data_IF_491981331519
#
_entry.id   IF_491981331519
#
_cell.length_a   1.000
_cell.length_b   1.000
_cell.length_c   1.000
_cell.angle_alpha   90.00
_cell.angle_beta   90.00
_cell.angle_gamma   90.00
#
_symmetry.space_group_name_H-M   'P 1'
#
loop_
_entity.id
_entity.type
_entity.pdbx_description
1 polymer ?
#
# COMPACT_ATOMS: atom_id res chain seq x y z
N UNK A 1 -2.70 4.07 7.43
CA UNK A 1 -4.02 3.83 7.54
C UNK A 1 -3.81 3.70 9.09
N UNK A 2 -5.32 4.53 9.49
CA UNK A 2 -5.26 5.63 10.39
C UNK A 2 -6.07 4.14 11.74
N UNK A 3 -6.59 3.21 11.13
CA UNK A 3 -7.51 2.36 11.66
C UNK A 3 -6.42 0.89 12.78
N UNK A 4 -5.42 0.93 12.15
CA UNK A 4 -4.17 -0.02 12.40
C UNK A 4 -3.71 0.36 14.05
N UNK A 5 -3.95 -0.50 14.81
CA UNK A 5 -3.38 -0.42 16.24
C UNK A 5 -1.58 -0.29 16.70
N UNK A 6 -0.95 0.62 17.54
CA UNK A 6 0.21 0.84 17.78
C UNK A 6 1.30 -0.85 17.79
N UNK A 7 0.17 -1.59 18.71
CA UNK A 7 0.88 -3.07 18.98
C UNK A 7 0.78 -3.46 17.54
N UNK A 8 -0.03 -3.87 16.57
CA UNK A 8 0.16 -4.25 15.28
C UNK A 8 1.11 -3.68 14.27
N UNK A 9 1.35 -2.38 14.57
CA UNK A 9 2.27 -1.45 13.75
C UNK A 9 3.65 -2.06 13.96
N UNK A 10 4.13 -2.23 15.56
CA UNK A 10 5.44 -2.51 16.02
C UNK A 10 5.73 -3.54 15.74
N UNK A 11 4.95 -4.44 15.52
CA UNK A 11 5.09 -5.93 14.75
C UNK A 11 5.55 -6.13 13.60
N UNK A 12 4.54 -5.02 12.63
CA UNK A 12 4.82 -5.18 11.26
C UNK A 12 6.17 -4.28 10.74
N UNK A 13 6.08 -2.99 11.43
CA UNK A 13 6.91 -2.16 10.41
C UNK A 13 8.42 -2.55 10.21
N UNK A 14 8.86 -3.54 11.66
CA UNK A 14 10.51 -3.76 11.41
C UNK A 14 10.38 -4.72 9.92
N UNK A 15 9.37 -5.51 9.50
CA UNK A 15 9.70 -6.84 8.52
C UNK A 15 9.53 -5.60 6.93
N UNK A 16 8.43 -4.83 7.42
CA UNK A 16 8.33 -4.08 6.01
C UNK A 16 9.64 -2.75 5.67
N UNK A 17 10.38 -3.03 6.73
CA UNK A 17 11.48 -1.78 7.43
C UNK A 17 12.56 -3.19 6.01
N UNK A 18 12.67 -4.04 6.78
CA UNK A 18 13.60 -4.92 6.40
C UNK A 18 13.38 -5.17 4.74
N UNK A 19 12.19 -5.83 4.03
CA UNK A 19 11.28 -5.84 2.80
C UNK A 19 12.29 -4.29 2.40
N UNK A 20 11.79 -3.34 2.57
CA UNK A 20 12.30 -2.07 1.76
C UNK A 20 13.68 -2.03 1.45
N UNK A 21 14.88 -2.67 2.07
CA UNK A 21 15.79 -2.59 2.10
C UNK A 21 16.06 -3.77 0.65
N UNK A 22 15.23 -4.67 0.22
CA UNK A 22 15.47 -5.28 -1.16
C UNK A 22 14.68 -4.71 -2.10
N UNK A 23 13.77 -3.57 -1.79
CA UNK A 23 12.82 -3.44 -3.27
C UNK A 23 13.77 -2.14 -3.69
N UNK A 24 14.53 -2.43 -4.68
CA UNK A 24 15.32 -1.69 -5.46
C UNK A 24 14.62 -1.28 -6.74
N UNK A 25 14.03 -1.81 -7.52
CA UNK A 25 13.30 -1.36 -8.63
C UNK A 25 12.11 -1.58 -8.36
N UNK A 26 11.46 -0.51 -9.31
CA UNK A 26 9.27 -0.91 -9.48
C UNK A 26 9.19 -2.02 -9.29
N UNK A 27 9.53 -2.69 -9.87
CA UNK A 27 8.52 -4.67 -10.03
C UNK A 27 9.38 -5.21 -9.05
N UNK A 28 10.24 -5.01 -8.04
CA UNK A 28 10.29 -5.58 -7.04
C UNK A 28 9.49 -4.99 -5.80
N UNK A 29 8.35 -3.97 -5.75
CA UNK A 29 7.39 -3.18 -5.43
C UNK A 29 6.05 -4.07 -5.76
N UNK A 30 6.41 -4.30 -6.82
CA UNK A 30 5.06 -4.60 -7.37
C UNK A 30 4.99 -6.28 -7.09
N UNK A 31 5.64 -7.14 -7.29
CA UNK A 31 6.07 -8.07 -6.64
C UNK A 31 5.75 -8.95 -5.37
N UNK A 32 6.47 -7.83 -4.39
CA UNK A 32 5.95 -8.03 -2.78
C UNK A 32 4.74 -7.39 -2.76
N UNK A 33 4.26 -6.54 -3.14
CA UNK A 33 2.41 -6.19 -2.94
C UNK A 33 1.80 -7.77 -3.59
N UNK A 34 2.05 -7.91 -4.57
CA UNK A 34 1.69 -9.42 -5.14
C UNK A 34 1.62 -10.77 -3.96
N UNK A 35 3.05 -10.88 -3.85
CA UNK A 35 2.96 -11.67 -3.28
C UNK A 35 2.21 -11.81 -1.51
N UNK A 36 1.98 -10.78 -1.23
CA UNK A 36 1.25 -10.67 0.19
C UNK A 36 0.39 -10.19 -0.61
N UNK A 37 -0.57 -9.91 -1.26
CA UNK A 37 -1.83 -10.53 -1.47
C UNK A 37 -2.21 -11.79 -1.41
N UNK A 38 -1.25 -12.17 -2.64
CA UNK A 38 -1.88 -13.84 -2.41
C UNK A 38 -1.66 -14.26 -1.26
N UNK A 39 -1.01 -14.57 -0.62
CA UNK A 39 -0.43 -14.70 0.47
C UNK A 39 -1.48 -15.06 1.97
N UNK A 40 -2.00 -13.24 1.56
CA UNK A 40 -3.27 -13.22 1.96
C UNK A 40 -4.98 -13.82 2.21
N UNK A 41 -4.69 -13.88 0.87
CA UNK A 41 -6.03 -14.95 -0.05
C UNK A 41 -6.06 -16.27 0.54
N UNK A 42 -4.55 -16.91 0.63
CA UNK A 42 -4.83 -18.31 1.04
C UNK A 42 -5.01 -18.11 2.30
N UNK A 43 -4.32 -17.58 3.08
CA UNK A 43 -4.35 -17.70 4.71
C UNK A 43 -5.96 -17.08 5.15
N UNK A 44 -6.98 -16.78 4.50
CA UNK A 44 -8.33 -16.98 4.22
C UNK A 44 -9.37 -17.67 4.42
N UNK A 45 -8.26 -19.07 3.94
CA UNK A 45 -9.50 -20.18 3.26
C UNK A 45 -9.31 -20.65 1.69
N UNK A 46 -8.02 -19.89 0.90
CA UNK A 46 -8.15 -19.89 -0.22
C UNK A 46 -9.06 -19.20 -1.39
N UNK A 47 -9.14 -19.17 -2.91
CA UNK A 47 -9.57 -18.30 -3.36
C UNK A 47 -11.31 -18.80 -3.54
N UNK A 48 -11.73 -17.93 -2.59
CA UNK A 48 -12.98 -17.81 -2.87
C UNK A 48 -12.76 -16.41 -3.36
N UNK A 49 -14.52 -16.04 -4.02
CA UNK A 49 -14.61 -15.07 -4.32
C UNK A 49 -14.85 -13.57 -3.39
N UNK A 50 -15.47 -13.97 -2.14
CA UNK A 50 -15.35 -13.26 -1.30
C UNK A 50 -13.84 -12.74 -0.32
N UNK A 51 -12.82 -13.49 -0.52
CA UNK A 51 -11.51 -13.14 -0.39
C UNK A 51 -11.13 -12.49 -1.34
N UNK A 52 -10.93 -12.66 -2.86
CA UNK A 52 -10.34 -11.94 -3.82
C UNK A 52 -11.15 -10.61 -3.75
N UNK A 53 -12.38 -10.56 -3.49
CA UNK A 53 -13.15 -9.16 -3.79
C UNK A 53 -12.44 -8.53 -2.31
N UNK A 54 -12.34 -8.93 -1.09
CA UNK A 54 -11.84 -8.37 0.30
C UNK A 54 -10.29 -7.79 -0.21
N UNK A 55 -9.17 -8.47 -0.78
CA UNK A 55 -8.18 -7.63 -1.20
C UNK A 55 -7.88 -6.98 -2.12
N UNK A 56 -8.93 -7.29 -3.60
CA UNK A 56 -8.92 -6.11 -3.78
C UNK A 56 -8.85 -4.71 -3.60
N UNK A 57 -10.08 -4.89 -3.09
CA UNK A 57 -11.03 -3.08 -2.23
C UNK A 57 -9.87 -3.39 -1.48
N UNK A 58 -9.09 -3.78 -0.41
CA UNK A 58 -8.06 -3.59 0.27
C UNK A 58 -6.44 -2.64 -0.61
N UNK A 59 -5.99 -3.44 -1.70
CA UNK A 59 -5.60 -2.63 -2.71
C UNK A 59 -5.72 -1.50 -3.10
N UNK A 60 -7.11 -1.11 -3.65
CA UNK A 60 -8.00 0.05 -3.74
C UNK A 60 -7.33 1.05 -2.45
N UNK A 61 -8.06 0.59 -1.61
CA UNK A 61 -7.59 1.69 0.08
C UNK A 61 -6.20 1.57 -0.04
N UNK A 62 -5.56 0.62 -0.45
CA UNK A 62 -3.75 1.28 -0.07
C UNK A 62 -3.43 2.34 -1.58
N UNK A 63 -3.85 2.00 -2.61
CA UNK A 63 -3.57 3.17 -3.77
C UNK A 63 -4.53 4.46 -2.88
N UNK A 64 -5.44 4.71 -2.54
CA UNK A 64 -5.79 5.81 -2.06
C UNK A 64 -5.66 6.30 -1.11
N UNK A 65 -4.77 5.58 -0.05
CA UNK A 65 -4.32 5.97 0.94
C UNK A 65 -2.44 6.92 0.88
N UNK A 66 -1.87 6.04 -0.68
CA UNK A 66 -0.45 6.47 -0.64
C UNK A 66 -1.10 8.31 -1.65
N UNK A 67 -1.79 8.10 -2.88
CA UNK A 67 -2.33 8.93 -3.32
C UNK A 67 -2.36 10.48 -2.31
N UNK A 68 -3.05 10.53 -1.18
CA UNK A 68 -3.84 11.43 -0.01
C UNK A 68 -2.86 11.66 0.73
N UNK A 69 -1.48 10.77 0.88
CA UNK A 69 -0.12 10.98 1.96
C UNK A 69 1.10 11.74 1.01
N UNK A 70 0.80 11.18 -0.18
CA UNK A 70 2.19 11.87 -0.47
C UNK A 70 2.38 12.30 -1.93
N UNK A 71 1.43 11.68 -2.73
CA UNK A 71 0.91 12.36 -4.45
C UNK A 71 -0.11 13.34 -4.08
N UNK A 72 -0.96 13.76 -3.65
CA UNK A 72 -1.67 15.05 -3.48
C UNK A 72 -0.70 16.02 -3.42
N UNK A 73 -0.37 16.05 -1.82
CA UNK A 73 0.31 16.89 -0.86
C UNK A 73 1.76 17.60 -2.20
N UNK A 74 2.21 16.56 -2.66
CA UNK A 74 3.60 17.22 -4.04
C UNK A 74 2.42 18.02 -4.96
N UNK A 75 1.64 17.43 -5.68
CA UNK A 75 1.29 17.82 -6.40
C UNK A 75 0.57 19.64 -6.14
N UNK A 76 -0.22 19.53 -5.00
CA UNK A 76 -0.79 20.63 -4.32
C UNK A 76 0.61 21.94 -4.05
N UNK A 77 1.56 21.27 -3.72
CA UNK A 77 2.99 22.02 -3.56
C UNK A 77 3.33 22.15 -4.69
N UNK A 78 3.76 21.47 -5.48
CA UNK A 78 3.63 22.22 -7.28
C UNK A 78 3.29 23.45 -7.90
N UNK A 79 1.63 23.21 -7.47
CA UNK A 79 0.51 23.96 -7.97
C UNK A 79 0.64 25.59 -7.27
N UNK A 80 1.38 25.90 -6.07
CA UNK A 80 2.01 26.67 -5.45
C UNK A 80 2.96 27.14 -6.17
N UNK A 81 4.09 26.51 -6.19
CA UNK A 81 5.49 26.95 -6.75
C UNK A 81 5.17 27.22 -8.35
N UNK A 82 4.58 26.75 -9.33
CA UNK A 82 4.89 26.85 -10.79
C UNK A 82 3.19 27.15 -11.14
N UNK A 83 2.15 27.54 -10.72
CA UNK A 83 0.95 27.82 -10.70
C UNK A 83 0.27 26.38 -11.06
N UNK A 84 -1.12 26.12 -10.87
CA UNK A 84 -1.84 25.43 -11.62
C UNK A 84 -2.28 25.49 -12.60
N UNK A 85 -2.99 24.64 -13.38
CA UNK A 85 -2.99 24.58 -14.88
C UNK A 85 -4.16 25.47 -14.87
N UNK A 86 -4.77 25.84 -14.13
CA UNK A 86 -6.05 26.45 -14.62
C UNK A 86 -5.81 28.09 -14.05
#
# INVERSE_FOLDING_TARGET
MPYIENIRRSRLDPLIDELSLGCRYPGDLAYVITKLALAQVENQGGKRFSNMATVDGILGLVQHEFRRKYVDPYEDGMCYANGDVY
#
